data_IF_721050026483
#
_entry.id   IF_721050026483
#
_cell.length_a   1.000
_cell.length_b   1.000
_cell.length_c   1.000
_cell.angle_alpha   90.00
_cell.angle_beta   90.00
_cell.angle_gamma   90.00
#
_symmetry.space_group_name_H-M   'P 1'
#
loop_
_entity.id
_entity.type
_entity.pdbx_description
1 polymer ?
#
# COMPACT_ATOMS: atom_id res chain seq x y z
N UNK A 1 1.64 3.81 -7.24
CA UNK A 1 1.91 4.83 -6.12
C UNK A 1 2.28 6.11 -7.61
N UNK A 2 1.09 7.18 -7.13
CA UNK A 2 1.28 8.37 -8.20
C UNK A 2 2.21 9.44 -7.70
N UNK A 3 3.18 9.89 -8.45
CA UNK A 3 4.37 10.81 -8.27
C UNK A 3 4.02 11.91 -9.23
N UNK A 4 3.35 13.10 -8.75
CA UNK A 4 3.26 13.73 -9.89
C UNK A 4 4.51 15.28 -9.23
N UNK A 5 4.84 15.90 -10.39
CA UNK A 5 5.41 17.06 -9.81
C UNK A 5 5.07 18.08 -9.34
N UNK A 6 5.57 19.12 -8.69
CA UNK A 6 4.92 20.20 -8.03
C UNK A 6 4.08 21.31 -8.92
N UNK A 7 2.70 21.06 -9.01
CA UNK A 7 1.90 22.10 -9.47
C UNK A 7 1.43 23.38 -9.27
N UNK A 8 0.73 24.18 -9.58
CA UNK A 8 0.37 25.17 -8.65
C UNK A 8 -1.05 24.80 -7.93
N UNK A 9 -1.18 25.37 -7.19
CA UNK A 9 -2.51 24.57 -6.42
C UNK A 9 -3.67 24.66 -7.20
N UNK A 10 -4.51 25.59 -7.85
CA UNK A 10 -5.59 25.64 -9.07
C UNK A 10 -5.31 24.53 -9.27
N UNK A 11 -4.35 24.28 -10.42
CA UNK A 11 -4.59 22.93 -11.23
C UNK A 11 -4.73 21.69 -10.48
N UNK A 12 -4.12 21.40 -8.86
CA UNK A 12 -4.44 19.86 -8.64
C UNK A 12 -5.58 20.59 -7.87
N UNK A 13 -6.83 20.99 -7.59
CA UNK A 13 -8.14 20.64 -7.74
C UNK A 13 -9.15 20.19 -8.66
N UNK A 14 -8.45 20.58 -9.93
CA UNK A 14 -9.25 19.75 -10.62
C UNK A 14 -8.38 18.39 -11.29
N UNK A 15 -7.51 17.73 -10.73
CA UNK A 15 -6.82 16.71 -10.78
C UNK A 15 -7.82 15.32 -10.55
N UNK A 16 -7.99 14.74 -11.82
CA UNK A 16 -8.66 13.31 -11.57
C UNK A 16 -8.69 11.94 -11.61
N UNK A 17 -7.43 11.91 -12.32
CA UNK A 17 -6.36 10.70 -12.10
C UNK A 17 -5.39 10.60 -10.74
N UNK A 18 -6.13 9.62 -10.32
CA UNK A 18 -5.46 9.27 -8.77
C UNK A 18 -6.29 9.55 -8.04
N UNK A 19 -7.33 10.28 -7.74
CA UNK A 19 -8.40 11.24 -6.89
C UNK A 19 -9.15 10.10 -6.47
N UNK A 20 -9.49 10.30 -5.05
CA UNK A 20 -10.40 9.40 -4.45
C UNK A 20 -12.14 10.06 -5.34
N UNK A 21 -11.89 11.18 -6.19
CA UNK A 21 -13.13 11.52 -6.70
C UNK A 21 -13.70 10.65 -7.90
N UNK A 22 -12.84 9.78 -8.36
CA UNK A 22 -13.31 8.99 -9.80
C UNK A 22 -13.93 7.85 -9.26
N UNK A 23 -13.51 7.35 -7.82
CA UNK A 23 -14.20 6.05 -6.90
C UNK A 23 -15.33 6.09 -6.65
N UNK A 24 -15.67 7.88 -5.84
CA UNK A 24 -16.58 8.61 -5.37
C UNK A 24 -17.92 8.75 -6.45
N UNK A 25 -17.76 9.11 -7.94
CA UNK A 25 -18.46 9.88 -8.34
C UNK A 25 -19.81 9.67 -8.66
N UNK A 26 -20.11 8.02 -8.75
CA UNK A 26 -21.47 7.85 -8.55
C UNK A 26 -21.93 7.99 -7.87
N UNK A 27 -21.77 7.48 -6.19
CA UNK A 27 -22.43 7.99 -5.01
C UNK A 27 -22.81 9.37 -4.73
N UNK A 28 -21.75 10.33 -5.19
CA UNK A 28 -21.99 11.68 -5.31
C UNK A 28 -23.02 11.95 -5.99
N UNK A 29 -22.92 11.23 -7.44
CA UNK A 29 -24.59 11.66 -8.36
C UNK A 29 -25.63 11.05 -8.29
N UNK A 30 -25.67 9.67 -7.25
CA UNK A 30 -26.70 9.41 -6.31
C UNK A 30 -27.29 10.17 -5.40
N UNK A 31 -26.53 11.14 -4.34
CA UNK A 31 -27.05 12.41 -3.39
C UNK A 31 -27.39 13.56 -4.34
N UNK A 32 -26.89 13.63 -5.40
CA UNK A 32 -27.39 14.66 -6.24
C UNK A 32 -28.61 14.56 -6.44
N UNK A 33 -29.21 13.28 -6.94
CA UNK A 33 -30.28 12.76 -7.26
C UNK A 33 -31.15 12.59 -6.46
N UNK A 34 -30.98 12.34 -5.22
CA UNK A 34 -31.72 11.87 -4.52
C UNK A 34 -32.43 13.66 -3.77
N UNK A 35 -31.05 14.28 -3.51
CA UNK A 35 -31.45 15.56 -3.39
C UNK A 35 -32.57 16.13 -4.08
N UNK A 36 -32.40 15.81 -5.40
CA UNK A 36 -33.53 16.75 -6.27
C UNK A 36 -34.59 15.53 -5.88
N UNK A 37 -34.86 14.34 -5.78
CA UNK A 37 -36.21 13.92 -5.27
C UNK A 37 -36.50 14.29 -4.14
N UNK A 38 -36.02 14.55 -2.71
CA UNK A 38 -36.26 15.39 -1.50
C UNK A 38 -37.01 16.69 -1.84
N UNK A 39 -36.35 17.86 -2.49
CA UNK A 39 -37.14 18.77 -2.79
C UNK A 39 -38.55 18.54 -3.29
N UNK A 40 -39.13 17.76 -4.24
CA UNK A 40 -40.45 17.64 -5.02
C UNK A 40 -40.73 16.86 -3.78
N UNK A 41 -40.33 15.97 -2.57
CA UNK A 41 -41.07 15.62 -1.48
C UNK A 41 -41.30 16.01 -0.69
N UNK A 42 -41.33 17.71 -0.62
CA UNK A 42 -41.08 18.35 0.54
C UNK A 42 -42.52 19.09 0.74
N UNK A 43 -43.25 19.48 0.07
CA UNK A 43 -44.68 19.26 0.50
C UNK A 43 -45.64 18.17 1.06
N UNK A 44 -45.40 17.20 0.61
CA UNK A 44 -46.03 15.56 1.18
C UNK A 44 -45.34 15.52 2.34
N UNK A 45 -44.18 15.87 2.84
CA UNK A 45 -43.54 15.65 4.05
C UNK A 45 -43.92 16.58 5.55
N UNK A 46 -44.41 17.85 4.58
CA UNK A 46 -44.96 18.75 5.53
C UNK A 46 -46.23 18.46 6.44
N UNK A 47 -46.85 18.02 5.59
CA UNK A 47 -48.15 17.19 5.53
C UNK A 47 -48.13 16.11 6.77
N UNK A 48 -47.09 15.31 6.54
CA UNK A 48 -47.25 14.37 7.42
C UNK A 48 -46.65 14.47 8.80
N UNK A 49 -46.29 15.45 9.04
CA UNK A 49 -45.49 16.15 10.79
C UNK A 49 -44.07 15.67 10.86
N UNK A 50 -43.54 14.81 10.07
CA UNK A 50 -42.29 15.15 10.09
C UNK A 50 -41.49 16.01 9.69
N UNK A 51 -40.88 16.39 10.73
CA UNK A 51 -39.62 17.30 10.84
C UNK A 51 -38.12 16.89 11.02
N UNK A 52 -37.27 16.86 10.10
CA UNK A 52 -35.55 16.38 10.01
C UNK A 52 -35.14 17.85 10.15
N UNK A 53 -34.54 18.21 11.65
CA UNK A 53 -33.89 19.14 11.80
C UNK A 53 -32.66 19.65 11.74
N UNK A 54 -31.73 20.26 11.61
CA UNK A 54 -30.50 20.43 10.93
C UNK A 54 -29.49 19.89 13.03
N UNK A 55 -30.30 20.12 14.16
CA UNK A 55 -29.08 20.01 14.93
C UNK A 55 -28.78 18.28 15.11
N UNK A 56 -29.40 17.86 15.05
CA UNK A 56 -29.01 15.84 15.57
C UNK A 56 -27.66 15.38 14.70
N UNK A 57 -27.92 16.31 13.37
CA UNK A 57 -27.18 15.95 11.90
C UNK A 57 -25.81 16.45 12.11
N UNK A 58 -25.88 17.90 12.96
CA UNK A 58 -24.45 18.43 12.92
C UNK A 58 -23.69 17.46 14.11
N UNK A 59 -24.26 16.67 15.17
CA UNK A 59 -24.00 16.30 16.29
C UNK A 59 -23.98 15.16 15.57
N UNK A 60 -24.08 14.55 15.09
CA UNK A 60 -23.83 13.08 14.17
C UNK A 60 -22.58 13.35 13.16
N UNK A 61 -22.71 14.50 12.58
CA UNK A 61 -21.57 14.66 11.63
C UNK A 61 -20.25 15.16 12.22
N UNK A 62 -20.08 15.58 13.46
CA UNK A 62 -19.08 15.78 14.35
C UNK A 62 -18.43 14.41 14.93
N UNK A 63 -19.53 13.64 15.59
CA UNK A 63 -19.45 12.20 15.39
C UNK A 63 -18.72 11.22 14.84
N UNK A 64 -19.14 11.63 13.67
CA UNK A 64 -18.46 10.74 12.07
C UNK A 64 -16.60 11.39 11.79
N UNK A 65 -16.76 12.51 11.40
CA UNK A 65 -15.70 13.36 11.77
C UNK A 65 -14.88 13.08 12.38
N UNK A 66 -14.81 12.87 13.89
CA UNK A 66 -13.59 12.47 14.51
C UNK A 66 -13.62 11.32 14.49
N UNK A 67 -14.37 10.00 14.02
CA UNK A 67 -14.40 8.73 13.99
C UNK A 67 -13.56 8.50 13.27
N UNK A 68 -13.57 8.96 11.73
CA UNK A 68 -12.97 8.79 10.54
C UNK A 68 -11.39 9.43 10.97
N UNK A 69 -11.57 10.44 11.25
CA UNK A 69 -10.06 10.89 12.18
C UNK A 69 -9.20 10.07 12.49
N UNK A 70 -9.58 9.02 13.33
CA UNK A 70 -9.01 8.18 13.95
C UNK A 70 -8.75 6.78 13.03
N UNK A 71 -9.79 6.08 12.39
CA UNK A 71 -9.31 5.23 11.53
C UNK A 71 -8.19 5.97 10.08
N UNK A 72 -8.38 7.60 9.94
CA UNK A 72 -7.60 7.50 8.91
C UNK A 72 -6.26 7.69 9.19
N UNK A 73 -6.27 7.97 11.30
CA UNK A 73 -4.23 7.75 11.69
C UNK A 73 -4.13 6.64 11.14
N UNK A 74 -4.93 5.76 11.47
CA UNK A 74 -4.57 3.93 11.95
C UNK A 74 -4.05 3.53 10.66
N UNK A 75 -4.72 3.63 9.68
CA UNK A 75 -4.44 3.62 7.88
C UNK A 75 -3.52 4.07 7.75
N UNK A 76 -2.80 5.70 7.76
CA UNK A 76 -1.85 6.15 8.13
C UNK A 76 -0.77 5.70 7.76
N UNK A 77 -0.97 5.11 9.44
CA UNK A 77 0.09 4.81 10.33
C UNK A 77 1.01 2.99 9.88
N UNK A 78 0.05 2.50 9.01
CA UNK A 78 -0.05 0.97 8.93
C UNK A 78 0.89 1.21 7.29
N UNK A 79 0.29 2.36 6.57
CA UNK A 79 1.24 3.02 5.17
C UNK A 79 2.67 3.55 5.01
N UNK A 80 2.57 4.09 6.27
CA UNK A 80 4.30 4.73 6.86
C UNK A 80 5.01 3.27 7.26
N UNK A 81 4.39 2.20 8.02
CA UNK A 81 5.44 1.42 8.34
C UNK A 81 5.72 0.34 7.44
N UNK A 82 4.58 0.24 6.18
CA UNK A 82 5.03 -0.30 5.06
C UNK A 82 6.01 -0.27 4.45
N UNK A 83 5.92 0.94 4.05
CA UNK A 83 7.14 1.95 3.69
C UNK A 83 8.49 1.76 3.97
N UNK A 84 8.36 2.05 5.76
CA UNK A 84 9.62 1.98 6.24
C UNK A 84 10.38 0.97 6.27
N UNK A 85 9.28 0.00 6.24
CA UNK A 85 9.92 -1.80 5.94
C UNK A 85 10.31 -2.28 4.77
N UNK A 86 9.99 -1.80 3.11
CA UNK A 86 11.03 -1.71 1.95
C UNK A 86 11.51 -1.04 1.89
N UNK A 87 12.13 0.30 2.82
CA UNK A 87 13.39 1.15 2.76
C UNK A 87 14.29 0.34 3.74
N UNK A 88 14.23 -0.51 4.85
CA UNK A 88 14.84 -1.15 5.72
C UNK A 88 15.34 -2.12 5.04
N UNK A 89 14.26 -3.05 3.77
CA UNK A 89 15.11 -4.11 2.68
C UNK A 89 16.27 -3.50 2.39
N UNK A 90 15.71 -2.33 1.41
CA UNK A 90 16.83 -1.97 0.52
C UNK A 90 18.20 -1.72 1.24
N UNK A 91 18.09 -1.24 2.62
CA UNK A 91 19.61 -1.19 3.27
C UNK A 91 20.15 -2.23 3.38
N UNK A 92 19.47 -3.67 4.06
CA UNK A 92 19.99 -4.27 4.27
C UNK A 92 20.73 -5.34 3.20
N UNK A 93 19.71 -5.20 2.15
CA UNK A 93 20.43 -6.13 0.73
C UNK A 93 21.56 -5.56 0.68
N UNK A 94 21.76 -4.04 0.29
CA UNK A 94 22.66 -3.09 0.16
C UNK A 94 24.10 -3.49 0.76
N UNK A 95 23.87 -3.63 1.90
CA UNK A 95 24.76 -4.11 3.62
C UNK A 95 25.09 -5.41 3.38
N UNK A 96 24.25 -5.80 3.29
CA UNK A 96 24.75 -7.50 3.22
C UNK A 96 25.11 -7.64 1.64
N UNK A 97 25.21 -7.55 0.73
CA UNK A 97 25.84 -7.85 -0.52
C UNK A 97 27.64 -7.48 -0.39
N UNK A 98 27.34 -5.49 0.09
CA UNK A 98 28.50 -5.32 0.38
C UNK A 98 29.71 -5.76 1.54
N UNK A 99 29.10 -6.22 2.62
CA UNK A 99 29.99 -7.28 3.56
C UNK A 99 30.26 -8.20 2.66
N UNK A 100 29.61 -8.84 2.24
CA UNK A 100 30.18 -10.05 0.95
C UNK A 100 31.09 -10.05 0.13
N UNK A 101 30.69 -9.43 -0.15
CA UNK A 101 32.12 -8.48 -1.70
C UNK A 101 33.14 -8.17 -0.76
N UNK A 102 32.87 -7.28 0.45
CA UNK A 102 34.28 -7.20 0.82
C UNK A 102 35.03 -8.14 1.55
N UNK A 103 34.06 -9.35 2.22
CA UNK A 103 35.06 -10.19 2.61
C UNK A 103 35.73 -11.59 2.27
N UNK A 104 34.63 -11.84 0.80
CA UNK A 104 34.99 -12.92 0.22
C UNK A 104 35.19 -12.60 -1.27
N UNK A 105 36.50 -12.99 -1.65
CA UNK A 105 36.86 -13.13 -3.30
C UNK A 105 35.92 -13.12 -4.38
N UNK A 106 36.12 -12.39 -5.01
CA UNK A 106 35.10 -12.06 -6.12
C UNK A 106 34.64 -13.47 -6.76
N UNK A 107 33.79 -14.13 -7.45
CA UNK A 107 33.43 -15.45 -7.57
C UNK A 107 31.95 -15.47 -7.97
N UNK A 108 32.00 -16.56 -8.98
CA UNK A 108 30.53 -16.51 -9.42
C UNK A 108 29.36 -16.59 -8.48
N UNK A 109 29.55 -17.46 -7.54
CA UNK A 109 28.60 -17.64 -6.09
C UNK A 109 28.88 -16.12 -5.55
N UNK A 110 29.39 -15.23 -5.44
CA UNK A 110 28.69 -14.07 -4.73
C UNK A 110 27.48 -13.08 -5.49
N UNK A 111 27.69 -13.63 -7.21
CA UNK A 111 26.79 -13.01 -8.09
C UNK A 111 25.54 -13.94 -8.25
N UNK A 112 25.83 -15.48 -7.27
CA UNK A 112 24.66 -15.81 -7.51
C UNK A 112 24.07 -15.68 -5.97
N UNK A 113 24.56 -15.27 -4.66
CA UNK A 113 24.01 -14.50 -3.88
C UNK A 113 23.80 -13.23 -3.99
N UNK A 114 23.57 -12.60 -4.96
CA UNK A 114 23.16 -11.30 -5.27
C UNK A 114 22.00 -11.40 -5.89
N UNK A 115 22.01 -12.38 -6.80
CA UNK A 115 20.66 -13.27 -7.39
C UNK A 115 19.32 -13.36 -6.25
N UNK A 116 19.93 -14.27 -5.34
CA UNK A 116 19.35 -14.68 -4.20
C UNK A 116 18.34 -14.00 -3.57
N UNK A 117 19.30 -12.33 -3.15
CA UNK A 117 18.68 -11.51 -2.49
C UNK A 117 17.58 -10.28 -3.72
N UNK A 118 17.85 -10.61 -4.98
CA UNK A 118 16.53 -10.14 -5.98
C UNK A 118 15.45 -11.04 -6.02
N UNK A 119 15.72 -12.48 -6.04
CA UNK A 119 14.75 -13.58 -5.61
C UNK A 119 13.69 -12.67 -4.51
N UNK A 120 14.60 -13.00 -3.60
CA UNK A 120 13.67 -12.59 -2.21
C UNK A 120 12.87 -11.73 -2.40
N UNK A 121 13.46 -10.22 -3.34
CA UNK A 121 12.81 -9.08 -3.00
C UNK A 121 11.20 -8.73 -3.99
N UNK A 122 11.52 -9.87 -5.00
CA UNK A 122 10.36 -10.02 -5.72
C UNK A 122 9.45 -11.02 -5.26
N UNK A 123 10.10 -12.36 -4.79
CA UNK A 123 9.34 -12.89 -4.17
C UNK A 123 8.63 -12.17 -2.62
N UNK A 124 8.90 -11.52 -2.50
CA UNK A 124 8.10 -11.14 -1.20
C UNK A 124 6.66 -10.03 -1.91
N UNK A 125 7.23 -9.05 -2.72
CA UNK A 125 6.25 -8.38 -3.65
C UNK A 125 5.00 -9.01 -3.89
N UNK A 126 5.26 -10.38 -4.45
CA UNK A 126 4.91 -11.10 -5.36
C UNK A 126 3.59 -12.06 -4.31
N UNK A 127 4.36 -12.37 -3.44
CA UNK A 127 3.60 -12.60 -2.11
C UNK A 127 2.65 -12.11 -1.27
N UNK A 128 3.01 -10.69 -1.20
CA UNK A 128 2.07 -9.50 -0.98
C UNK A 128 0.74 -9.47 -1.45
N UNK A 129 1.18 -9.46 -3.02
CA UNK A 129 0.16 -8.92 -3.84
C UNK A 129 -0.79 -10.15 -4.64
N UNK A 130 -0.39 -11.25 -3.70
CA UNK A 130 -0.65 -12.48 -4.54
C UNK A 130 -0.64 -13.18 -6.11
N UNK A 131 0.43 -12.51 -6.61
CA UNK A 131 0.72 -12.63 -7.71
C UNK A 131 1.09 -14.16 -7.81
N UNK A 132 1.49 -14.81 -9.39
CA UNK A 132 2.16 -15.69 -9.85
C UNK A 132 3.34 -15.53 -9.45
N UNK A 133 4.65 -16.63 -9.25
CA UNK A 133 5.74 -15.88 -8.88
C UNK A 133 6.71 -16.88 -9.92
N UNK A 134 6.60 -17.72 -10.46
CA UNK A 134 7.08 -18.89 -10.93
C UNK A 134 8.41 -18.78 -12.20
N UNK A 135 7.37 -17.44 -13.25
CA UNK A 135 8.24 -16.98 -14.31
C UNK A 135 9.22 -16.26 -14.16
N UNK A 136 8.91 -15.35 -12.71
CA UNK A 136 9.96 -14.10 -12.95
C UNK A 136 10.99 -15.04 -11.41
N UNK A 137 10.82 -15.83 -10.80
CA UNK A 137 11.77 -16.19 -9.82
C UNK A 137 12.62 -17.22 -10.67
N UNK A 138 12.44 -18.04 -11.77
CA UNK A 138 12.97 -19.00 -12.42
C UNK A 138 14.18 -18.10 -13.16
N UNK A 139 14.33 -16.52 -13.19
CA UNK A 139 14.92 -15.77 -14.31
C UNK A 139 16.32 -15.73 -12.45
N UNK A 140 16.25 -15.79 -11.73
CA UNK A 140 17.19 -15.53 -10.51
C UNK A 140 17.71 -16.63 -9.79
N UNK A 141 16.57 -17.85 -9.69
CA UNK A 141 16.90 -19.41 -8.89
C UNK A 141 17.19 -20.28 -9.83
N UNK A 142 17.99 -21.50 -9.15
CA UNK A 142 18.61 -22.61 -9.63
C UNK A 142 16.88 -23.08 -10.09
N UNK A 143 17.05 -24.70 -11.25
CA UNK A 143 15.64 -24.68 -10.75
C UNK A 143 15.20 -26.21 -9.62
N UNK A 144 16.23 -26.67 -8.64
CA UNK A 144 16.40 -26.75 -7.67
C UNK A 144 15.97 -26.36 -6.80
N UNK A 145 16.45 -25.06 -6.29
CA UNK A 145 15.55 -24.04 -5.05
C UNK A 145 14.66 -23.54 -5.92
N UNK A 146 14.10 -23.30 -6.72
CA UNK A 146 12.52 -22.68 -7.50
C UNK A 146 11.87 -23.61 -7.51
N UNK A 147 12.07 -25.18 -7.20
CA UNK A 147 11.17 -26.52 -6.73
C UNK A 147 11.05 -26.34 -5.05
N UNK A 148 12.23 -26.05 -4.53
CA UNK A 148 12.02 -26.24 -2.93
C UNK A 148 11.25 -24.76 -2.50
N UNK A 149 11.47 -23.57 -3.06
CA UNK A 149 10.66 -22.47 -2.76
C UNK A 149 9.56 -22.40 -2.97
N UNK A 150 8.74 -23.02 -4.46
CA UNK A 150 7.23 -23.26 -4.62
C UNK A 150 6.71 -24.14 -3.59
N UNK A 151 7.08 -25.31 -2.76
CA UNK A 151 6.90 -26.28 -2.39
C UNK A 151 6.39 -25.68 -0.60
N UNK A 152 6.68 -24.76 -0.64
CA UNK A 152 7.23 -23.73 0.87
C UNK A 152 5.47 -23.17 1.21
N UNK A 153 5.16 -23.54 2.11
CA UNK A 153 3.92 -22.00 2.66
C UNK A 153 4.49 -20.68 2.76
N UNK A 154 5.71 -20.49 2.99
CA UNK A 154 6.68 -19.48 2.99
C UNK A 154 7.75 -19.34 1.78
N UNK A 155 7.28 -18.97 0.97
CA UNK A 155 7.99 -19.01 -0.26
C UNK A 155 9.44 -17.99 0.02
N UNK A 156 9.16 -17.02 0.78
CA UNK A 156 10.25 -15.91 0.81
C UNK A 156 11.23 -16.30 1.80
N UNK A 157 10.85 -16.71 3.15
CA UNK A 157 11.22 -17.42 4.02
C UNK A 157 12.13 -18.40 3.46
N UNK A 158 12.00 -19.42 3.02
CA UNK A 158 12.47 -20.48 2.04
C UNK A 158 13.74 -20.08 0.94
N UNK A 159 13.88 -18.72 1.05
CA UNK A 159 14.53 -18.20 0.00
C UNK A 159 15.45 -17.26 1.12
N UNK A 160 15.15 -17.10 2.25
CA UNK A 160 16.11 -16.50 3.29
C UNK A 160 16.89 -17.65 3.86
N UNK A 161 16.20 -18.84 4.22
CA UNK A 161 16.88 -20.20 4.42
C UNK A 161 17.88 -20.17 3.64
N UNK A 162 17.59 -20.35 2.17
CA UNK A 162 18.79 -20.82 1.42
C UNK A 162 20.00 -19.55 1.43
N UNK A 163 19.73 -18.99 1.66
CA UNK A 163 21.22 -17.08 1.57
C UNK A 163 22.08 -17.71 2.91
N UNK A 164 21.38 -18.61 4.27
CA UNK A 164 21.48 -18.72 5.39
C UNK A 164 22.66 -19.86 4.81
N UNK A 165 22.23 -21.35 4.03
CA UNK A 165 22.54 -22.34 3.60
C UNK A 165 23.81 -21.78 3.10
N UNK A 166 23.73 -21.18 2.04
CA UNK A 166 24.88 -20.67 1.59
C UNK A 166 26.37 -19.64 2.04
N UNK A 167 25.93 -19.12 3.07
CA UNK A 167 26.98 -18.32 4.32
C UNK A 167 27.30 -19.30 5.02
N UNK A 168 27.05 -20.88 5.20
CA UNK A 168 27.27 -21.82 6.10
C UNK A 168 28.02 -22.70 5.26
N UNK A 169 28.18 -22.85 4.01
CA UNK A 169 29.19 -23.56 3.20
C UNK A 169 30.07 -22.49 3.12
N UNK A 170 30.34 -21.43 2.88
CA UNK A 170 31.58 -20.46 2.92
C UNK A 170 32.21 -20.00 3.89
N UNK A 171 31.14 -19.97 5.37
CA UNK A 171 32.46 -20.52 6.86
C UNK A 171 32.90 -22.27 6.84
N UNK A 172 31.55 -23.32 6.48
CA UNK A 172 32.45 -24.43 6.57
C UNK A 172 33.61 -24.23 5.18
N UNK A 173 33.83 -23.92 4.34
CA UNK A 173 35.00 -23.91 3.09
C UNK A 173 36.00 -23.12 4.00
N UNK A 174 36.16 -22.18 5.37
CA UNK A 174 37.29 -21.77 6.00
C UNK A 174 37.10 -20.42 5.23
N UNK A 175 36.25 -19.97 4.37
CA UNK A 175 36.24 -18.29 3.76
C UNK A 175 35.86 -17.19 4.65
N UNK A 176 34.92 -17.67 5.92
CA UNK A 176 34.43 -16.70 6.63
C UNK A 176 34.48 -17.26 8.05
N UNK A 177 35.42 -15.97 9.13
CA UNK A 177 35.76 -16.28 10.11
C UNK A 177 34.10 -16.35 11.53
N UNK A 178 34.19 -16.84 12.42
CA UNK A 178 33.13 -16.99 13.08
C UNK A 178 32.28 -15.58 13.48
N UNK A 179 33.43 -14.04 13.58
CA UNK A 179 32.97 -12.97 13.85
C UNK A 179 32.26 -12.57 12.82
N UNK A 180 32.47 -12.71 11.33
CA UNK A 180 32.22 -11.69 9.79
C UNK A 180 30.97 -12.85 9.56
N UNK A 181 30.72 -14.24 10.13
CA UNK A 181 29.52 -14.97 10.19
C UNK A 181 28.46 -14.51 11.13
N UNK A 182 28.70 -14.12 12.24
CA UNK A 182 27.83 -13.38 13.28
C UNK A 182 27.67 -12.20 12.28
N UNK A 183 27.99 -10.96 11.93
CA UNK A 183 27.75 -9.96 11.27
C UNK A 183 26.74 -10.19 10.09
N UNK A 184 26.83 -10.94 9.38
CA UNK A 184 26.31 -11.45 8.52
C UNK A 184 24.77 -11.78 8.61
N UNK A 185 25.12 -12.89 9.26
CA UNK A 185 23.79 -13.65 9.72
C UNK A 185 22.71 -12.14 10.94
N UNK A 186 23.34 -11.41 11.53
CA UNK A 186 22.57 -10.09 11.86
C UNK A 186 21.85 -9.47 10.23
N UNK A 187 22.28 -9.23 9.39
CA UNK A 187 21.61 -8.42 8.08
C UNK A 187 21.02 -9.44 7.45
N UNK A 188 21.28 -10.66 7.69
CA UNK A 188 20.11 -11.95 7.24
C UNK A 188 18.64 -11.67 8.17
N UNK A 189 19.05 -11.44 9.43
CA UNK A 189 17.93 -11.09 10.46
C UNK A 189 16.98 -9.73 10.07
N UNK A 190 18.01 -8.92 10.17
CA UNK A 190 17.11 -7.37 9.39
C UNK A 190 16.27 -7.74 7.99
N UNK A 191 16.35 -8.77 7.30
CA UNK A 191 15.47 -8.95 6.44
C UNK A 191 14.52 -9.94 6.49
N UNK A 192 14.86 -10.46 7.83
CA UNK A 192 13.71 -11.87 8.53
C UNK A 192 12.64 -10.76 9.21
N UNK A 193 13.36 -9.68 10.13
CA UNK A 193 12.20 -8.46 10.57
C UNK A 193 11.79 -7.71 9.36
N UNK A 194 12.00 -7.89 8.25
CA UNK A 194 11.10 -7.04 7.17
C UNK A 194 10.31 -7.66 7.08
N UNK A 195 10.55 -9.46 6.25
CA UNK A 195 9.54 -10.28 6.17
C UNK A 195 8.44 -10.14 7.21
N UNK A 196 8.56 -10.76 8.47
CA UNK A 196 7.44 -10.72 9.56
C UNK A 196 6.95 -9.18 9.63
N UNK A 197 7.25 -8.42 9.75
CA UNK A 197 6.49 -7.15 9.66
C UNK A 197 5.72 -6.88 8.12
N UNK A 198 6.12 -7.21 6.99
CA UNK A 198 5.11 -7.49 5.77
C UNK A 198 4.57 -8.29 5.73
N UNK A 199 4.40 -9.49 6.85
CA UNK A 199 3.40 -10.65 6.73
C UNK A 199 2.25 -10.15 8.17
N UNK A 200 2.91 -9.25 9.03
CA UNK A 200 2.10 -8.93 10.51
C UNK A 200 0.93 -7.85 9.38
N UNK A 201 1.56 -6.96 8.70
CA UNK A 201 0.65 -5.90 7.88
C UNK A 201 -0.48 -6.56 7.02
N UNK A 202 0.06 -7.22 6.02
CA UNK A 202 -0.84 -8.11 4.94
C UNK A 202 -2.05 -9.13 5.75
N UNK A 203 -1.11 -9.63 6.93
CA UNK A 203 -2.34 -10.56 7.72
C UNK A 203 -3.16 -10.17 8.72
N UNK A 204 -2.66 -8.81 9.48
CA UNK A 204 -3.01 -8.15 10.50
C UNK A 204 -4.32 -6.90 10.37
N UNK A 205 -4.92 -6.93 9.16
CA UNK A 205 -6.02 -5.26 9.02
C UNK A 205 -6.40 -5.03 10.32
N UNK A 206 -7.26 -3.68 10.02
CA UNK A 206 -7.41 -2.87 10.85
C UNK A 206 -8.93 -4.04 11.48
N UNK A 207 -8.92 -3.63 12.89
CA UNK A 207 -10.57 -4.84 13.25
C UNK A 207 -11.63 -4.63 12.00
N UNK A 208 -12.33 -5.57 11.59
CA UNK A 208 -13.30 -4.87 10.58
C UNK A 208 -14.61 -4.51 11.23
N UNK A 209 -14.68 -4.41 12.48
CA UNK A 209 -15.97 -3.81 13.01
C UNK A 209 -15.66 -2.07 13.07
N UNK A 210 -14.41 -1.87 13.52
CA UNK A 210 -14.60 -0.39 12.99
C UNK A 210 -14.65 -0.09 11.12
N UNK A 211 -14.18 -0.36 10.25
CA UNK A 211 -14.47 -0.25 9.12
C UNK A 211 -16.12 -0.24 8.55
N UNK A 212 -16.89 -1.20 9.03
CA UNK A 212 -18.04 -1.93 8.66
C UNK A 212 -19.01 -0.47 9.18
N UNK A 213 -18.25 -0.45 10.76
CA UNK A 213 -19.80 0.69 11.60
C UNK A 213 -19.22 2.55 10.78
N UNK A 214 -18.56 2.17 10.68
CA UNK A 214 -17.82 4.17 9.52
C UNK A 214 -18.68 3.81 8.56
N UNK A 215 -18.24 2.86 7.76
CA UNK A 215 -19.14 2.58 6.51
C UNK A 215 -20.31 2.71 6.64
N UNK A 216 -21.08 2.05 7.05
CA UNK A 216 -22.59 2.48 7.37
C UNK A 216 -22.52 3.45 8.08
N UNK A 217 -22.08 3.81 8.68
CA UNK A 217 -22.81 5.36 9.56
C UNK A 217 -22.41 6.85 8.61
N UNK A 218 -21.49 6.93 7.70
CA UNK A 218 -21.13 7.53 6.80
C UNK A 218 -22.31 7.49 5.77
N UNK A 219 -22.59 6.37 5.14
CA UNK A 219 -23.52 6.12 3.99
C UNK A 219 -24.64 6.51 4.81
N UNK A 220 -25.36 6.05 5.65
CA UNK A 220 -26.19 6.32 6.28
C UNK A 220 -27.03 8.26 6.40
N UNK A 221 -25.81 8.61 6.84
CA UNK A 221 -25.71 9.86 6.99
C UNK A 221 -25.57 10.94 5.72
N UNK A 222 -24.69 10.57 4.78
CA UNK A 222 -25.24 11.05 3.57
C UNK A 222 -26.33 11.22 2.56
N UNK A 223 -27.11 10.07 3.49
CA UNK A 223 -28.35 9.36 2.26
C UNK A 223 -29.43 10.17 2.90
N UNK A 224 -29.50 10.20 4.62
CA UNK A 224 -30.38 11.66 5.42
C UNK A 224 -30.15 12.63 5.28
N UNK A 225 -28.83 12.95 4.96
CA UNK A 225 -28.60 14.28 5.14
C UNK A 225 -29.86 15.68 4.17
N UNK A 226 -29.84 15.33 3.11
CA UNK A 226 -30.77 16.03 2.27
C UNK A 226 -32.12 16.05 2.65
N UNK A 227 -33.02 15.49 3.50
CA UNK A 227 -33.92 15.76 4.27
C UNK A 227 -33.61 16.54 6.04
N UNK A 228 -32.45 16.56 6.60
CA UNK A 228 -32.52 17.67 7.05
C UNK A 228 -32.08 19.17 6.38
N UNK A 229 -31.44 19.13 4.89
CA UNK A 229 -30.98 20.20 4.50
C UNK A 229 -32.54 21.08 3.67
N UNK A 230 -33.47 20.39 3.18
CA UNK A 230 -34.35 20.56 2.59
C UNK A 230 -34.89 21.83 2.73
N UNK A 231 -35.78 22.14 4.36
CA UNK A 231 -36.12 22.93 4.81
C UNK A 231 -36.11 24.43 5.18
N UNK A 232 -34.27 24.52 5.01
CA UNK A 232 -33.46 25.37 5.20
C UNK A 232 -32.62 25.69 3.80
N UNK A 233 -32.60 24.72 3.06
CA UNK A 233 -31.97 25.42 1.91
C UNK A 233 -32.63 25.17 0.55
N UNK A 234 -33.23 24.54 0.41
CA UNK A 234 -34.87 24.48 -1.11
C UNK A 234 -33.82 24.28 -2.32
N UNK A 235 -33.83 25.22 -2.59
CA UNK A 235 -32.91 24.67 -4.02
C UNK A 235 -31.34 24.57 -4.33
N UNK A 236 -31.03 25.08 -3.20
CA UNK A 236 -29.59 24.97 -2.61
C UNK A 236 -28.99 23.44 -1.93
N UNK A 237 -30.10 22.46 -1.76
CA UNK A 237 -29.72 21.22 -1.13
C UNK A 237 -28.84 20.78 -2.11
N UNK A 238 -28.91 20.34 -3.28
CA UNK A 238 -28.13 19.43 -3.64
C UNK A 238 -26.58 19.60 -4.02
N UNK A 239 -26.53 20.84 -3.55
CA UNK A 239 -25.07 21.65 -3.85
C UNK A 239 -24.46 21.57 -2.75
N UNK A 240 -25.67 21.63 -1.45
CA UNK A 240 -24.70 21.51 -0.27
C UNK A 240 -24.81 20.27 0.27
N UNK A 241 -25.50 19.25 -0.03
CA UNK A 241 -25.38 17.80 0.29
C UNK A 241 -24.60 17.08 -0.48
N UNK A 242 -24.34 17.43 -1.36
CA UNK A 242 -23.19 16.86 -2.63
C UNK A 242 -21.99 17.49 -1.61
N UNK A 243 -21.43 18.61 -1.70
CA UNK A 243 -20.34 18.97 -0.84
C UNK A 243 -20.19 18.16 0.64
N UNK A 244 -20.86 18.58 1.18
CA UNK A 244 -20.88 17.70 2.43
C UNK A 244 -20.37 16.05 2.24
N UNK A 245 -21.08 15.42 1.77
CA UNK A 245 -20.78 13.68 1.05
C UNK A 245 -19.76 13.76 0.72
N UNK A 246 -19.65 14.67 0.25
CA UNK A 246 -18.14 14.61 -0.84
C UNK A 246 -17.17 14.93 0.17
N UNK A 247 -16.98 15.47 1.21
CA UNK A 247 -16.02 15.62 2.06
C UNK A 247 -15.47 14.21 2.87
N UNK A 248 -17.12 13.70 3.79
CA UNK A 248 -17.39 12.36 4.61
C UNK A 248 -17.23 11.21 3.68
N UNK A 249 -17.70 11.04 2.56
CA UNK A 249 -17.15 9.47 1.37
C UNK A 249 -15.47 9.79 1.20
N UNK A 250 -15.42 11.15 0.41
CA UNK A 250 -13.59 11.00 0.23
C UNK A 250 -12.82 10.84 1.29
N UNK A 251 -12.86 11.24 2.72
CA UNK A 251 -12.35 10.87 4.03
C UNK A 251 -12.46 9.36 4.29
N UNK A 252 -13.22 8.69 4.20
CA UNK A 252 -13.38 6.89 4.55
C UNK A 252 -12.71 6.60 3.32
N UNK A 253 -13.04 6.61 2.00
CA UNK A 253 -12.59 6.06 0.87
C UNK A 253 -11.14 6.01 1.44
N UNK A 254 -10.35 7.27 1.12
CA UNK A 254 -8.74 7.25 1.68
C UNK A 254 -8.69 6.90 2.96
N UNK A 255 -9.61 6.21 3.76
CA UNK A 255 -8.81 5.09 4.82
C UNK A 255 -8.84 4.07 4.29
N UNK A 256 -9.98 3.74 3.94
CA UNK A 256 -9.85 2.32 2.61
C UNK A 256 -8.86 2.41 1.86
N UNK A 257 -8.26 3.05 1.26
CA UNK A 257 -6.61 3.22 0.01
C UNK A 257 -5.73 3.18 1.14
N UNK A 258 -5.57 3.68 2.03
CA UNK A 258 -4.32 3.68 3.17
C UNK A 258 -4.07 2.56 3.77
N UNK A 259 -5.07 1.83 3.72
CA UNK A 259 -5.59 0.48 4.97
C UNK A 259 -4.64 -1.08 4.01
N UNK A 260 -4.51 -0.75 2.64
CA UNK A 260 -3.88 -1.77 2.07
C UNK A 260 -2.55 -1.32 1.09
N UNK A 261 -1.53 -1.24 2.01
CA UNK A 261 -0.30 -0.54 1.14
C UNK A 261 0.31 -1.07 0.40
N UNK A 262 -0.25 -2.28 -0.16
CA UNK A 262 0.70 -3.46 -1.04
C UNK A 262 -0.01 -3.83 -2.23
N UNK A 263 -1.41 -3.34 -2.22
CA UNK A 263 -1.73 -3.49 -3.54
C UNK A 263 -1.65 -2.81 -4.77
N UNK A 264 -2.19 -2.81 -5.77
CA UNK A 264 -2.02 -2.45 -7.11
C UNK A 264 -2.61 -1.22 -7.62
N UNK A 265 -3.02 -0.18 -6.69
CA UNK A 265 -4.37 0.89 -6.66
C UNK A 265 -3.09 2.12 -6.84
N UNK A 266 -3.43 3.15 -7.44
CA UNK A 266 -2.85 4.38 -7.82
C UNK A 266 -2.14 4.89 -6.78
N UNK A 267 -2.74 4.49 -5.26
CA UNK A 267 -1.68 5.56 -4.54
C UNK A 267 -1.03 4.19 -3.52
N UNK A 268 -1.04 3.21 -3.59
CA UNK A 268 -0.48 2.01 -3.12
C UNK A 268 1.20 1.80 -3.23
N UNK A 269 1.79 1.17 -2.68
CA UNK A 269 3.72 1.67 -2.87
C UNK A 269 4.04 1.05 -3.96
N UNK A 270 4.63 1.42 -4.74
CA UNK A 270 4.99 1.32 -5.80
C UNK A 270 6.20 0.08 -5.75
N UNK A 271 5.75 -1.38 -5.48
CA UNK A 271 6.95 -1.91 -5.18
C UNK A 271 7.57 -2.64 -6.39
N UNK A 272 7.09 -2.71 -7.68
CA UNK A 272 7.90 -2.85 -8.40
C UNK A 272 8.96 -1.63 -8.98
N UNK A 273 8.39 -0.70 -8.73
CA UNK A 273 9.85 0.31 -8.74
C UNK A 273 10.86 -0.15 -7.80
N UNK A 274 10.32 -0.12 -6.14
CA UNK A 274 11.56 -0.61 -5.53
C UNK A 274 12.16 -1.70 -5.08
N UNK A 275 11.44 -2.76 -6.38
CA UNK A 275 12.34 -4.15 -6.25
C UNK A 275 13.08 -4.01 -7.47
N UNK A 276 12.89 -3.43 -8.67
CA UNK A 276 13.85 -2.86 -9.59
C UNK A 276 15.10 -1.99 -9.01
N UNK A 277 15.07 -1.10 -8.42
CA UNK A 277 15.31 -0.05 -7.44
C UNK A 277 16.48 -0.92 -6.91
N UNK A 278 16.48 -2.19 -5.96
CA UNK A 278 17.06 -2.91 -5.07
C UNK A 278 17.95 -3.95 -6.45
N UNK A 279 17.30 -4.42 -7.36
CA UNK A 279 18.16 -5.26 -8.81
C UNK A 279 18.70 -4.07 -8.99
N UNK A 280 18.72 -3.20 -9.66
CA UNK A 280 19.71 -2.10 -10.21
C UNK A 280 20.68 -2.10 -9.21
N UNK A 281 20.93 -1.74 -8.28
CA UNK A 281 21.93 -1.40 -7.25
C UNK A 281 22.38 -2.92 -6.82
N UNK A 282 22.25 -4.12 -6.86
CA UNK A 282 23.24 -4.98 -6.28
C UNK A 282 23.68 -5.48 -7.79
N UNK A 283 23.07 -5.25 -9.13
CA UNK A 283 23.57 -5.59 -10.36
C UNK A 283 24.57 -4.59 -10.61
N UNK A 284 24.80 -3.52 -9.89
CA UNK A 284 25.80 -2.35 -9.85
C UNK A 284 26.69 -2.66 -9.35
N UNK A 285 26.81 -2.87 -7.66
CA UNK A 285 27.61 -3.66 -6.78
C UNK A 285 28.18 -4.31 -7.46
N UNK A 286 27.78 -5.37 -8.34
CA UNK A 286 28.56 -6.75 -9.21
C UNK A 286 29.38 -6.18 -10.36
N UNK A 287 29.25 -5.03 -10.98
CA UNK A 287 29.49 -4.36 -11.75
C UNK A 287 29.22 -4.99 -13.36
N UNK A 288 27.69 -6.18 -13.26
CA UNK A 288 27.35 -6.36 -14.28
C UNK A 288 26.79 -5.34 -15.55
N UNK A 289 27.20 -5.89 -16.94
CA UNK A 289 26.73 -5.01 -17.60
C UNK A 289 25.32 -4.44 -18.13
N UNK A 290 24.72 -5.89 -17.94
CA UNK A 290 23.56 -6.26 -18.19
C UNK A 290 22.37 -5.34 -17.25
N UNK A 291 21.73 -4.16 -17.03
CA UNK A 291 21.03 -3.49 -16.07
C UNK A 291 20.01 -3.54 -16.70
N UNK A 292 18.92 -3.30 -15.61
CA UNK A 292 17.28 -3.20 -16.31
C UNK A 292 17.56 -2.02 -16.68
N UNK A 293 16.54 -1.61 -16.88
CA UNK A 293 16.10 0.16 -16.97
C UNK A 293 15.12 0.58 -15.59
N UNK A 294 15.85 1.70 -15.26
CA UNK A 294 15.26 2.17 -14.24
C UNK A 294 13.41 2.57 -14.24
N UNK A 295 12.57 1.57 -13.32
CA UNK A 295 11.07 2.31 -13.97
C UNK A 295 10.95 3.60 -13.47
N UNK A 296 10.47 4.35 -13.78
CA UNK A 296 9.79 5.79 -14.46
C UNK A 296 8.44 5.78 -14.13
N UNK A 297 7.94 6.98 -13.88
CA UNK A 297 6.59 7.67 -13.55
C UNK A 297 5.69 7.31 -15.23
N UNK A 298 4.92 6.43 -15.36
CA UNK A 298 3.92 6.71 -16.67
C UNK A 298 3.45 8.27 -16.97
N UNK A 299 2.73 8.02 -18.57
CA UNK A 299 2.46 9.50 -18.52
C UNK A 299 0.85 10.14 -17.66
N UNK A 300 0.81 9.02 -16.81
CA UNK A 300 -0.54 9.35 -15.72
C UNK A 300 0.05 9.63 -14.40
N UNK A 301 1.71 9.68 -14.14
CA UNK A 301 2.50 9.55 -12.97
C UNK A 301 2.31 8.39 -11.95
N UNK A 302 2.23 7.25 -12.55
CA UNK A 302 1.83 6.10 -12.09
C UNK A 302 3.05 5.58 -12.15
N UNK A 303 3.85 4.93 -10.92
CA UNK A 303 5.01 4.38 -10.76
C UNK A 303 4.41 2.93 -10.36
N UNK A 304 4.28 1.66 -10.75
CA UNK A 304 4.21 0.55 -10.22
C UNK A 304 5.18 0.10 -10.02
#
# INVERSE_FOLDING_TARGET
MIVRPQQHWLRRIFVWHGSVLSKISSRLLLNFLFSIAVIFMLPWYTHLGIKFTLAPFSILGVAIAIFLGFRNNAGYARYVEARKLWGQLMIASRSLLREVKTTLPDSASVREFARLQIAFAHCLRMTLRKQPQVEVLAHYLKTEDLQRVLASNSPANRILLIMGEWLAVQRRNGQLSDILFISLNDRLNDISAVLAGCERIAYTPIPFAYTLILHRTVYLFCIMLPFALVVDLHYMTPFISVLISYTFISLDCLAEELEDPFGTENNDLPLDAICNAIEIDLLQMNDEAEIPAKVLPDRHYQLT
#
